data_IF_195294069194
#
_entry.id   IF_195294069194
#
_cell.length_a   1.000
_cell.length_b   1.000
_cell.length_c   1.000
_cell.angle_alpha   90.00
_cell.angle_beta   90.00
_cell.angle_gamma   90.00
#
_symmetry.space_group_name_H-M   'P 1'
#
loop_
_entity.id
_entity.type
_entity.pdbx_description
1 polymer ?
#
# COMPACT_ATOMS: atom_id res chain seq x y z
N UNK A 1 -10.06 12.59 -9.29
CA UNK A 1 -8.55 13.59 -8.99
C UNK A 1 -8.18 12.13 -8.58
N UNK A 2 -8.27 10.69 -7.51
CA UNK A 2 -7.96 9.78 -7.23
C UNK A 2 -7.00 8.75 -8.46
N UNK A 3 -7.74 8.54 -9.10
CA UNK A 3 -7.20 7.93 -10.14
C UNK A 3 -6.09 8.44 -11.40
N UNK A 4 -5.96 9.94 -11.04
CA UNK A 4 -4.73 10.85 -11.88
C UNK A 4 -4.26 11.14 -10.96
N UNK A 5 -3.65 11.20 -9.57
CA UNK A 5 -2.79 10.69 -8.65
C UNK A 5 -2.27 9.59 -8.86
N UNK A 6 -2.87 8.57 -9.05
CA UNK A 6 -2.49 7.65 -9.18
C UNK A 6 -1.46 6.90 -10.24
N UNK A 7 -2.13 7.59 -11.27
CA UNK A 7 -1.04 7.68 -12.62
C UNK A 7 0.29 8.69 -12.68
N UNK A 8 0.01 9.84 -11.74
CA UNK A 8 1.37 10.53 -11.74
C UNK A 8 2.34 9.71 -10.68
N UNK A 9 1.78 9.10 -9.93
CA UNK A 9 2.56 7.99 -9.03
C UNK A 9 3.63 7.23 -9.45
N UNK A 10 2.74 6.45 -10.47
CA UNK A 10 3.00 4.94 -11.08
C UNK A 10 5.05 5.58 -12.12
N UNK A 11 3.97 6.73 -12.73
CA UNK A 11 4.25 7.49 -13.78
C UNK A 11 6.11 7.70 -13.00
N UNK A 12 6.18 8.78 -12.00
CA UNK A 12 7.02 9.14 -10.88
C UNK A 12 7.89 7.73 -10.51
N UNK A 13 7.82 6.97 -9.82
CA UNK A 13 8.26 5.59 -10.05
C UNK A 13 8.79 5.04 -11.11
N UNK A 14 8.21 4.99 -11.87
CA UNK A 14 9.06 4.29 -13.56
C UNK A 14 10.30 5.46 -13.53
N UNK A 15 9.95 6.92 -13.57
CA UNK A 15 11.07 7.52 -14.43
C UNK A 15 12.03 7.87 -13.07
N UNK A 16 11.85 6.80 -11.94
CA UNK A 16 13.08 7.30 -10.90
C UNK A 16 13.71 6.43 -11.10
N UNK A 17 13.45 4.62 -11.73
CA UNK A 17 14.13 3.99 -11.39
C UNK A 17 14.85 3.46 -13.00
N UNK A 18 14.21 3.98 -13.97
CA UNK A 18 14.87 4.05 -15.34
C UNK A 18 15.86 4.03 -15.78
N UNK A 19 16.54 5.32 -14.64
CA UNK A 19 18.18 5.35 -14.42
C UNK A 19 19.09 4.17 -14.26
N UNK A 20 18.45 3.59 -13.52
CA UNK A 20 18.97 1.75 -12.66
C UNK A 20 18.80 0.92 -13.99
N UNK A 21 18.22 0.88 -14.68
CA UNK A 21 17.85 0.00 -15.93
C UNK A 21 18.47 0.66 -17.12
N UNK A 22 19.46 1.58 -17.06
CA UNK A 22 19.85 1.82 -18.18
C UNK A 22 21.30 1.98 -18.32
N UNK A 23 22.02 1.13 -19.01
CA UNK A 23 23.44 0.80 -19.12
C UNK A 23 24.01 1.60 -20.55
N UNK A 24 25.15 2.38 -20.32
CA UNK A 24 25.98 2.53 -21.34
C UNK A 24 26.27 1.38 -21.63
N UNK A 25 26.44 0.99 -23.13
CA UNK A 25 27.38 -0.04 -23.43
C UNK A 25 28.52 0.44 -23.63
N UNK A 26 29.61 -0.10 -23.47
CA UNK A 26 31.18 0.73 -23.63
C UNK A 26 31.77 -0.42 -25.28
N UNK A 27 31.27 0.02 -25.94
CA UNK A 27 31.98 -0.97 -26.97
C UNK A 27 33.27 -1.08 -27.14
N UNK A 28 33.94 -2.13 -27.24
CA UNK A 28 35.88 -2.26 -27.18
C UNK A 28 36.05 -1.90 -28.33
N UNK A 29 35.04 -1.44 -29.45
CA UNK A 29 35.65 -0.58 -30.80
C UNK A 29 36.00 0.86 -30.29
N UNK A 30 35.46 1.38 -29.44
CA UNK A 30 35.53 2.73 -28.92
C UNK A 30 34.51 3.79 -29.90
N UNK A 31 33.24 3.14 -30.50
CA UNK A 31 32.41 3.72 -30.06
C UNK A 31 31.06 4.27 -29.65
N UNK A 32 30.72 5.06 -29.08
CA UNK A 32 30.07 5.34 -28.47
C UNK A 32 28.42 4.96 -29.10
N UNK A 33 28.06 3.60 -28.75
CA UNK A 33 26.55 3.79 -28.93
C UNK A 33 25.47 4.53 -28.33
N UNK A 34 24.43 5.40 -28.93
CA UNK A 34 24.02 6.56 -28.81
C UNK A 34 22.59 5.87 -27.37
N UNK A 35 22.69 4.59 -28.49
CA UNK A 35 21.01 3.63 -27.34
C UNK A 35 21.57 3.19 -25.94
N UNK A 36 20.87 3.15 -25.10
CA UNK A 36 20.69 3.09 -24.00
C UNK A 36 20.36 0.99 -24.00
N UNK A 37 21.31 0.16 -23.50
CA UNK A 37 20.82 -1.29 -23.76
C UNK A 37 19.75 -1.25 -22.17
N UNK A 38 18.96 -2.01 -22.22
CA UNK A 38 18.42 -2.57 -20.96
C UNK A 38 18.52 -3.48 -20.71
N UNK A 39 18.81 -3.51 -19.04
CA UNK A 39 19.18 -5.13 -18.44
C UNK A 39 18.31 -6.20 -18.97
N UNK A 40 18.70 -7.29 -18.61
CA UNK A 40 17.82 -8.56 -19.44
C UNK A 40 17.37 -8.76 -17.83
N UNK A 41 15.90 -8.89 -17.44
CA UNK A 41 15.33 -8.90 -16.32
C UNK A 41 16.10 -10.77 -15.74
N UNK A 42 16.35 -10.63 -14.63
CA UNK A 42 16.45 -11.77 -13.50
C UNK A 42 15.40 -12.51 -13.21
N UNK A 43 14.35 -11.92 -13.22
CA UNK A 43 12.82 -12.53 -12.96
C UNK A 43 11.78 -12.59 -14.26
N UNK A 44 11.32 -13.70 -14.96
CA UNK A 44 10.71 -13.63 -15.89
C UNK A 44 8.97 -12.69 -15.94
N UNK A 45 9.15 -11.92 -17.38
CA UNK A 45 7.89 -10.61 -17.12
C UNK A 45 7.13 -11.74 -17.03
N UNK A 46 6.31 -12.93 -17.33
CA UNK A 46 5.58 -13.31 -16.22
C UNK A 46 4.74 -13.42 -15.45
N UNK A 47 6.25 -13.45 -14.57
CA UNK A 47 5.88 -13.72 -13.17
C UNK A 47 5.42 -11.99 -12.88
N UNK A 48 6.06 -11.01 -13.23
CA UNK A 48 5.87 -9.44 -12.96
C UNK A 48 3.72 -9.39 -13.74
N UNK A 49 4.12 -10.12 -14.72
CA UNK A 49 2.51 -9.93 -15.00
C UNK A 49 1.40 -10.20 -14.28
N UNK A 50 1.45 -11.09 -13.29
CA UNK A 50 0.34 -12.07 -12.29
C UNK A 50 0.08 -10.80 -11.73
N UNK A 51 1.34 -10.17 -11.04
CA UNK A 51 1.23 -8.93 -10.10
C UNK A 51 0.69 -7.60 -10.78
N UNK A 52 1.20 -7.78 -11.57
CA UNK A 52 0.76 -6.49 -12.37
C UNK A 52 -1.23 -6.64 -12.43
N UNK A 53 -1.55 -7.59 -12.79
CA UNK A 53 -3.11 -7.75 -13.00
C UNK A 53 -4.10 -7.38 -11.70
N UNK A 54 -3.27 -8.16 -10.22
CA UNK A 54 -3.23 -7.86 -8.99
C UNK A 54 -3.14 -6.49 -8.68
N UNK A 55 -2.12 -5.61 -8.89
CA UNK A 55 -1.75 -4.78 -8.11
C UNK A 55 -2.80 -3.72 -9.13
N UNK A 56 -2.99 -3.64 -10.56
CA UNK A 56 -4.21 -2.63 -11.31
C UNK A 56 -5.86 -2.93 -10.31
N UNK A 57 -5.93 -4.12 -10.03
CA UNK A 57 -7.36 -4.40 -9.17
C UNK A 57 -7.09 -3.70 -8.16
N UNK A 58 -6.31 -4.06 -7.04
CA UNK A 58 -5.95 -2.90 -6.25
C UNK A 58 -6.01 -1.34 -6.16
N UNK A 59 -5.85 -1.11 -7.43
CA UNK A 59 -5.25 0.45 -7.47
C UNK A 59 -6.99 1.22 -8.09
N UNK A 60 -7.24 -0.32 -8.76
CA UNK A 60 -8.99 0.47 -9.56
C UNK A 60 -9.81 0.69 -8.05
N UNK A 61 -9.77 -0.31 -6.90
CA UNK A 61 -11.07 -0.62 -6.15
C UNK A 61 -10.61 0.24 -5.05
N UNK A 62 -9.33 0.54 -4.64
CA UNK A 62 -8.78 1.83 -3.71
C UNK A 62 -9.58 3.03 -4.48
N UNK A 63 -9.35 3.47 -5.91
CA UNK A 63 -9.46 4.11 -6.62
C UNK A 63 -11.21 4.49 -6.51
N UNK A 64 -11.78 3.73 -6.21
CA UNK A 64 -12.93 3.80 -5.92
C UNK A 64 -13.81 4.02 -4.62
N UNK A 65 -12.89 3.42 -3.57
CA UNK A 65 -13.32 4.01 -2.17
C UNK A 65 -13.26 5.62 -1.97
N UNK A 66 -13.00 6.28 -3.04
CA UNK A 66 -12.84 7.79 -3.14
C UNK A 66 -13.85 8.28 -3.99
N UNK A 67 -14.59 7.77 -4.53
CA UNK A 67 -15.63 8.32 -5.38
C UNK A 67 -17.06 7.61 -4.02
N UNK A 68 -16.83 6.90 -3.58
CA UNK A 68 -17.84 6.43 -2.84
C UNK A 68 -17.60 7.21 -1.11
N UNK A 69 -16.61 8.42 -1.03
CA UNK A 69 -16.55 9.64 -0.20
C UNK A 69 -16.18 8.54 1.38
N UNK A 70 -15.40 7.17 1.36
CA UNK A 70 -15.32 6.93 2.26
C UNK A 70 -14.17 7.70 2.98
N UNK A 71 -13.75 8.05 4.09
CA UNK A 71 -12.99 9.13 4.61
C UNK A 71 -11.90 8.12 5.05
N UNK A 72 -10.74 8.84 4.99
CA UNK A 72 -9.36 8.60 4.57
C UNK A 72 -8.97 7.74 6.16
N UNK A 73 -9.22 7.88 7.02
CA UNK A 73 -9.30 7.07 8.36
C UNK A 73 -9.87 6.44 8.28
N UNK A 74 -11.26 5.72 7.53
CA UNK A 74 -11.66 4.42 7.78
C UNK A 74 -11.00 3.47 6.93
N UNK A 75 -10.15 4.32 5.72
CA UNK A 75 -9.78 3.45 4.70
C UNK A 75 -8.92 3.14 5.35
N UNK A 76 -7.48 4.08 6.02
CA UNK A 76 -6.50 3.76 7.11
C UNK A 76 -6.78 2.68 7.87
N UNK A 77 -7.65 2.83 8.55
CA UNK A 77 -7.96 1.55 9.45
C UNK A 77 -8.28 0.59 9.08
N UNK A 78 -9.32 0.50 8.14
CA UNK A 78 -9.53 -0.94 7.39
C UNK A 78 -8.04 -1.62 6.42
N UNK A 79 -7.44 -1.05 6.04
CA UNK A 79 -6.07 -1.26 5.86
C UNK A 79 -5.08 -1.64 6.74
N UNK A 80 -5.25 -1.29 7.91
CA UNK A 80 -4.49 -1.53 8.98
C UNK A 80 -4.62 -2.76 10.55
N UNK A 81 -6.16 -2.63 10.55
CA UNK A 81 -6.80 -3.62 11.08
C UNK A 81 -7.37 -5.54 9.94
N UNK A 82 -6.08 -6.15 10.76
CA UNK A 82 -5.92 -7.74 11.06
C UNK A 82 -7.03 -8.11 11.30
N UNK A 83 -8.24 -7.80 11.25
CA UNK A 83 -9.69 -8.19 12.16
C UNK A 83 -9.13 -10.35 12.05
N UNK A 84 -8.84 -10.24 13.36
CA UNK A 84 -9.20 -11.85 13.65
C UNK A 84 -10.35 -11.55 14.14
N UNK A 85 -11.15 -12.73 14.07
CA UNK A 85 -12.72 -13.50 14.81
C UNK A 85 -14.02 -12.98 14.18
N UNK A 86 -14.62 -13.70 13.65
CA UNK A 86 -16.09 -14.12 14.11
C UNK A 86 -16.97 -13.25 13.73
N UNK A 87 -17.17 -12.37 12.92
CA UNK A 87 -17.93 -11.77 12.17
C UNK A 87 -17.65 -12.06 10.24
N UNK A 88 -18.48 -11.96 9.74
CA UNK A 88 -18.38 -12.07 8.16
C UNK A 88 -17.70 -11.88 7.19
N UNK A 89 -17.82 -10.58 7.49
CA UNK A 89 -17.61 -9.12 6.41
C UNK A 89 -16.10 -7.90 6.67
N UNK A 90 -14.80 -8.72 6.95
CA UNK A 90 -13.65 -7.92 6.83
C UNK A 90 -12.28 -8.74 7.03
N UNK A 91 -11.39 -8.82 6.02
CA UNK A 91 -10.68 -9.98 5.55
C UNK A 91 -9.16 -9.23 5.00
N UNK A 92 -8.72 -8.53 5.96
CA UNK A 92 -7.36 -7.41 5.72
C UNK A 92 -5.80 -8.37 6.08
N UNK A 93 -5.32 -8.53 7.22
CA UNK A 93 -4.38 -9.28 7.91
C UNK A 93 -4.48 -10.70 7.68
N UNK A 94 -5.86 -10.68 8.40
CA UNK A 94 -6.29 -12.42 8.55
C UNK A 94 -5.79 -13.02 6.86
N UNK A 95 -5.89 -12.69 5.94
CA UNK A 95 -5.58 -13.03 4.39
C UNK A 95 -4.61 -13.42 4.41
N UNK A 96 -3.34 -12.27 4.86
CA UNK A 96 -2.31 -12.69 4.52
C UNK A 96 -2.02 -13.94 5.59
N UNK A 97 -2.19 -13.76 6.33
CA UNK A 97 -1.93 -14.96 7.37
C UNK A 97 -2.20 -16.61 7.36
N UNK A 98 -3.67 -16.46 6.60
CA UNK A 98 -4.70 -17.74 6.42
C UNK A 98 -4.39 -17.89 4.78
N UNK A 99 -4.14 -16.95 3.54
CA UNK A 99 -2.90 -17.51 2.60
C UNK A 99 -1.54 -18.20 2.68
N UNK A 100 -1.25 -17.48 3.66
CA UNK A 100 -0.07 -17.89 4.09
C UNK A 100 -0.06 -19.40 4.33
N UNK A 101 -1.01 -19.67 5.81
CA UNK A 101 -1.40 -20.82 6.15
C UNK A 101 -1.76 -22.42 5.06
N UNK A 102 -3.09 -21.43 4.40
CA UNK A 102 -3.44 -22.44 3.18
C UNK A 102 -2.36 -23.08 2.20
N UNK A 103 -1.84 -22.05 1.53
CA UNK A 103 -0.90 -22.03 0.72
C UNK A 103 0.64 -22.32 0.67
N UNK A 104 1.01 -21.92 1.34
CA UNK A 104 2.44 -21.86 2.15
C UNK A 104 2.55 -22.67 3.19
N UNK A 105 2.14 -23.43 3.82
CA UNK A 105 1.92 -24.03 4.88
C UNK A 105 2.84 -23.33 6.45
N UNK A 106 2.60 -22.49 6.17
CA UNK A 106 2.80 -21.65 7.25
C UNK A 106 2.37 -21.47 8.72
N UNK A 107 3.33 -22.19 9.89
CA UNK A 107 3.22 -22.16 11.63
C UNK A 107 2.86 -20.98 11.98
N UNK A 108 1.83 -20.12 12.50
CA UNK A 108 1.95 -19.41 13.39
C UNK A 108 2.24 -19.33 14.67
N UNK A 109 3.11 -18.57 15.57
CA UNK A 109 2.89 -18.79 16.17
C UNK A 109 1.96 -18.49 17.28
N UNK A 110 1.49 -18.62 18.57
CA UNK A 110 0.68 -17.56 19.74
C UNK A 110 0.39 -16.46 20.18
N UNK A 111 2.07 -16.23 20.09
CA UNK A 111 2.54 -14.87 19.84
C UNK A 111 2.53 -13.63 18.73
N UNK A 112 2.19 -14.04 17.76
CA UNK A 112 1.89 -14.12 16.58
C UNK A 112 0.65 -13.21 16.26
N UNK A 113 -0.31 -14.62 16.89
CA UNK A 113 -1.34 -14.41 16.37
C UNK A 113 -2.09 -13.42 17.75
N UNK A 114 -1.41 -13.79 18.90
CA UNK A 114 -2.07 -12.54 19.94
C UNK A 114 -1.43 -11.23 19.26
N UNK A 115 -0.59 -10.77 18.94
CA UNK A 115 0.13 -9.71 18.48
C UNK A 115 -1.16 -9.26 17.07
N UNK A 116 -1.62 -9.60 16.39
CA UNK A 116 -2.50 -9.51 15.08
C UNK A 116 -3.72 -8.98 15.87
N UNK A 117 -3.93 -9.76 16.82
CA UNK A 117 -5.30 -9.39 17.54
C UNK A 117 -5.42 -7.76 18.24
N UNK A 118 -4.18 -7.74 18.56
CA UNK A 118 -3.45 -6.68 19.93
C UNK A 118 -3.74 -5.22 18.39
N UNK A 119 -3.30 -5.61 17.57
CA UNK A 119 -3.29 -4.47 16.83
C UNK A 119 -4.31 -4.52 15.79
N UNK A 120 -5.53 -5.71 15.84
CA UNK A 120 -6.77 -5.20 15.34
C UNK A 120 -7.51 -4.24 16.47
N UNK A 121 -7.59 -4.69 17.52
CA UNK A 121 -8.25 -4.19 18.36
C UNK A 121 -7.96 -2.26 18.76
N UNK A 122 -6.59 -2.36 18.72
CA UNK A 122 -6.37 -1.04 18.76
C UNK A 122 -6.75 -0.32 17.94
N UNK A 123 -6.44 -0.46 16.57
CA UNK A 123 -7.16 -0.13 14.77
C UNK A 123 -8.12 0.09 15.17
N UNK A 124 -9.26 -0.83 15.34
CA UNK A 124 -10.98 -0.72 16.07
C UNK A 124 -11.51 0.80 16.78
N UNK A 125 -10.78 0.38 17.98
CA UNK A 125 -10.82 1.53 19.42
C UNK A 125 -10.02 2.85 18.44
N UNK A 126 -9.57 3.23 17.94
CA UNK A 126 -9.21 4.65 17.17
C UNK A 126 -10.01 4.78 16.52
N UNK A 127 -10.80 4.27 15.70
CA UNK A 127 -11.12 4.51 14.72
C UNK A 127 -12.69 4.96 15.33
N UNK A 128 -13.17 4.38 16.05
CA UNK A 128 -14.28 4.29 16.66
C UNK A 128 -14.95 6.02 17.47
N UNK A 129 -13.01 6.30 18.18
CA UNK A 129 -13.62 6.74 18.79
C UNK A 129 -12.77 8.79 17.88
N UNK A 130 -13.04 8.82 17.01
CA UNK A 130 -12.64 9.43 16.54
C UNK A 130 -13.85 10.53 16.60
N UNK A 131 -13.25 12.13 16.86
CA UNK A 131 -14.61 12.69 17.21
C UNK A 131 -15.12 13.50 15.71
N UNK A 132 -16.46 13.05 15.64
CA UNK A 132 -17.24 13.60 14.73
C UNK A 132 -17.12 15.26 14.36
N UNK A 133 -15.91 15.39 13.53
CA UNK A 133 -15.67 17.08 12.70
C UNK A 133 -17.18 17.53 13.26
N UNK A 134 -17.11 18.67 13.81
CA UNK A 134 -17.85 19.65 14.62
C UNK A 134 -19.17 20.64 13.71
N UNK A 135 -19.09 19.94 12.54
CA UNK A 135 -19.84 20.34 11.40
C UNK A 135 -20.44 19.87 10.32
N UNK A 136 -20.88 18.36 10.96
CA UNK A 136 -21.27 17.32 10.38
C UNK A 136 -22.83 17.70 10.42
N UNK A 137 -23.12 18.82 9.73
CA UNK A 137 -24.90 18.94 9.20
C UNK A 137 -25.62 18.27 8.58
N UNK A 138 -26.45 16.98 9.22
CA UNK A 138 -27.14 16.08 9.03
C UNK A 138 -26.88 15.72 7.05
N UNK A 139 -25.56 15.42 7.00
CA UNK A 139 -26.13 14.45 5.45
C UNK A 139 -26.12 13.03 6.00
N UNK A 140 -27.43 12.60 5.26
CA UNK A 140 -28.17 11.37 5.14
C UNK A 140 -27.13 10.52 4.35
N UNK A 141 -26.43 9.89 4.79
CA UNK A 141 -25.41 8.80 4.66
C UNK A 141 -26.18 7.34 3.87
N UNK A 142 -26.06 7.32 2.78
CA UNK A 142 -27.50 6.78 1.82
C UNK A 142 -26.22 5.45 2.26
N UNK A 143 -27.08 4.53 3.47
CA UNK A 143 -26.47 3.10 3.93
C UNK A 143 -25.51 2.63 2.58
N UNK A 144 -26.83 2.46 1.41
CA UNK A 144 -26.23 1.69 0.20
C UNK A 144 -25.09 2.13 -0.20
N UNK A 145 -24.79 3.36 -0.46
CA UNK A 145 -23.21 3.77 -0.78
C UNK A 145 -22.66 3.44 0.55
N UNK A 146 -22.74 3.69 1.72
CA UNK A 146 -21.80 3.28 2.76
C UNK A 146 -21.07 1.32 2.72
N UNK A 147 -22.34 0.80 2.56
CA UNK A 147 -22.03 -0.67 2.48
C UNK A 147 -20.90 -1.24 0.79
N UNK A 148 -21.28 -0.18 -0.62
CA UNK A 148 -20.77 -0.32 -1.10
C UNK A 148 -19.10 -0.04 -1.17
N UNK A 149 -18.56 0.93 -0.32
CA UNK A 149 -17.45 1.41 -0.11
C UNK A 149 -16.67 0.89 0.59
N UNK A 150 -17.44 -0.22 1.87
CA UNK A 150 -16.74 -1.00 2.35
C UNK A 150 -17.08 -2.22 1.71
N UNK A 151 -17.99 -2.59 1.13
CA UNK A 151 -17.22 -3.67 0.13
C UNK A 151 -16.45 -3.58 -0.70
N UNK A 152 -15.93 -3.03 -1.76
CA UNK A 152 -15.20 -2.36 -2.23
C UNK A 152 -13.63 -2.25 -1.96
N UNK A 153 -13.68 -1.83 -0.54
CA UNK A 153 -12.75 -1.57 0.31
C UNK A 153 -11.76 -2.45 0.74
N UNK A 154 -13.17 -4.02 1.22
CA UNK A 154 -12.51 -5.22 1.63
C UNK A 154 -11.70 -5.94 0.41
N UNK A 155 -12.50 -6.07 -0.29
CA UNK A 155 -12.18 -6.17 -1.74
C UNK A 155 -10.55 -6.49 -2.20
N UNK A 156 -10.48 -4.81 -2.44
CA UNK A 156 -9.13 -4.23 -2.09
C UNK A 156 -7.69 -5.05 -1.42
N UNK A 157 -8.37 -5.07 -0.21
CA UNK A 157 -7.86 -5.52 0.82
C UNK A 157 -7.48 -6.84 0.93
N UNK A 158 -8.20 -7.63 0.28
CA UNK A 158 -8.01 -9.17 -0.52
C UNK A 158 -6.56 -9.67 -1.74
N UNK A 159 -7.28 -8.69 -2.19
CA UNK A 159 -5.97 -8.59 -3.21
C UNK A 159 -4.58 -7.83 -3.02
N UNK A 160 -4.61 -7.10 -2.02
CA UNK A 160 -3.12 -6.30 -1.62
C UNK A 160 -2.43 -7.54 -0.93
N UNK A 161 -3.87 -8.54 -0.01
CA UNK A 161 -2.97 -9.56 0.51
C UNK A 161 -1.90 -10.81 -0.56
N UNK A 162 -3.21 -10.85 -1.18
CA UNK A 162 -2.47 -12.04 -2.93
C UNK A 162 -1.75 -11.53 -3.28
N UNK A 163 -1.35 -9.84 -3.62
CA UNK A 163 0.12 -9.17 -3.71
C UNK A 163 1.17 -9.23 -2.99
N UNK A 164 1.19 -9.21 -2.02
CA UNK A 164 1.92 -9.36 -0.88
C UNK A 164 2.72 -11.00 -1.07
N UNK A 165 1.63 -12.08 -0.69
CA UNK A 165 2.26 -13.77 -1.26
C UNK A 165 2.98 -13.75 -2.22
N UNK A 166 1.98 -13.08 -3.52
CA UNK A 166 2.88 -13.20 -4.76
C UNK A 166 4.67 -12.45 -4.70
N UNK A 167 4.87 -11.56 -4.37
CA UNK A 167 5.80 -10.75 -3.87
C UNK A 167 6.75 -11.84 -3.20
N UNK A 168 6.62 -12.21 -1.94
CA UNK A 168 7.07 -12.95 -1.70
C UNK A 168 7.62 -14.14 -2.10
N UNK A 169 6.55 -14.72 -2.81
CA UNK A 169 7.12 -16.05 -3.47
C UNK A 169 7.82 -15.99 -4.96
N UNK A 170 8.02 -14.19 -5.01
CA UNK A 170 8.79 -14.05 -6.00
C UNK A 170 10.04 -14.05 -5.45
N UNK A 171 10.30 -13.14 -4.90
CA UNK A 171 11.83 -12.76 -4.33
C UNK A 171 12.01 -13.75 -3.76
N UNK A 172 11.29 -14.95 -2.81
CA UNK A 172 12.09 -16.30 -2.41
C UNK A 172 12.77 -17.20 -3.60
N UNK A 173 11.44 -17.35 -4.94
CA UNK A 173 12.50 -18.34 -5.84
C UNK A 173 13.34 -17.38 -6.77
N UNK A 174 13.75 -15.96 -7.44
CA UNK A 174 13.97 -15.77 -7.92
C UNK A 174 15.41 -14.68 -7.35
N UNK A 175 15.37 -14.77 -5.79
CA UNK A 175 16.18 -13.70 -5.19
C UNK A 175 15.95 -12.54 -5.06
N UNK A 176 16.62 -11.27 -3.85
CA UNK A 176 16.12 -9.96 -3.86
C UNK A 176 16.14 -9.18 -5.06
N UNK A 177 15.10 -9.13 -6.01
CA UNK A 177 15.06 -8.51 -7.08
C UNK A 177 14.31 -6.99 -7.23
N UNK A 178 14.51 -6.58 -6.04
CA UNK A 178 12.99 -5.80 -5.82
C UNK A 178 13.18 -4.32 -6.62
N UNK A 179 14.02 -3.71 -6.71
CA UNK A 179 14.15 -2.77 -8.06
C UNK A 179 13.42 -2.85 -9.21
N UNK A 180 14.03 -4.05 -9.52
CA UNK A 180 13.15 -4.28 -10.53
C UNK A 180 11.86 -4.84 -10.62
N UNK A 181 11.52 -5.46 -9.38
CA UNK A 181 10.04 -5.51 -9.21
C UNK A 181 9.33 -4.18 -9.08
N UNK A 182 9.87 -3.39 -8.01
CA UNK A 182 9.11 -1.95 -8.50
C UNK A 182 8.84 -1.38 -10.19
N UNK A 183 10.19 -1.43 -10.47
CA UNK A 183 10.11 -0.71 -11.93
C UNK A 183 9.44 -1.64 -13.08
N UNK A 184 9.25 -2.94 -13.17
CA UNK A 184 8.06 -3.49 -13.64
C UNK A 184 7.29 -3.70 -13.65
N UNK A 185 6.68 -3.80 -12.30
CA UNK A 185 5.28 -3.39 -12.02
C UNK A 185 4.39 -2.53 -11.96
N UNK A 186 5.49 -1.64 -12.09
CA UNK A 186 4.38 0.06 -12.30
C UNK A 186 4.80 0.42 -13.49
N UNK A 187 5.62 0.04 -14.48
CA UNK A 187 5.92 0.19 -16.12
C UNK A 187 5.09 -0.20 -16.83
N UNK A 188 4.66 -2.05 -16.56
CA UNK A 188 3.89 -2.52 -16.84
C UNK A 188 2.44 -2.10 -16.50
N UNK A 189 1.99 -1.68 -15.36
CA UNK A 189 0.41 -1.00 -14.81
C UNK A 189 0.02 -0.12 -15.32
N UNK A 190 0.97 1.26 -15.66
CA UNK A 190 0.59 2.23 -16.28
C UNK A 190 0.05 2.77 -17.37
N UNK A 191 0.72 1.87 -18.70
CA UNK A 191 -0.59 2.19 -19.28
C UNK A 191 -1.73 1.35 -20.00
N UNK A 192 -2.03 0.20 -19.22
CA UNK A 192 -3.53 -0.90 -18.90
C UNK A 192 -3.57 0.32 -17.53
N UNK A 193 -3.36 0.87 -16.83
CA UNK A 193 -4.37 1.66 -15.95
C UNK A 193 -4.59 2.64 -16.52
N UNK A 194 -3.69 3.26 -17.55
CA UNK A 194 -4.10 4.54 -18.54
C UNK A 194 -5.63 4.34 -18.95
N UNK A 195 -5.67 3.30 -19.75
CA UNK A 195 -6.62 2.60 -20.76
C UNK A 195 -8.14 2.22 -20.07
N UNK A 196 -7.74 1.89 -19.11
CA UNK A 196 -8.75 1.22 -18.07
C UNK A 196 -9.54 2.09 -17.44
N UNK A 197 -8.90 3.05 -17.16
CA UNK A 197 -9.83 4.36 -15.96
C UNK A 197 -9.41 5.69 -16.93
N UNK A 198 -10.90 5.99 -17.53
CA UNK A 198 -11.37 6.74 -18.31
C UNK A 198 -10.88 8.03 -17.68
N UNK A 199 -11.33 8.23 -16.29
CA UNK A 199 -11.47 9.37 -15.24
C UNK A 199 -9.92 10.06 -15.41
N UNK A 200 -8.75 8.94 -15.52
CA UNK A 200 -7.23 9.83 -14.93
C UNK A 200 -7.07 11.02 -16.02
N UNK A 201 -7.65 10.79 -17.29
CA UNK A 201 -7.21 12.27 -18.22
C UNK A 201 -7.58 13.30 -17.71
N UNK A 202 -9.20 12.84 -17.59
CA UNK A 202 -10.01 14.19 -17.41
C UNK A 202 -9.07 14.88 -15.53
N UNK A 203 -9.20 13.91 -14.88
CA UNK A 203 -8.23 14.52 -13.75
C UNK A 203 -6.77 15.12 -13.57
N UNK A 204 -6.46 14.53 -14.56
CA UNK A 204 -4.76 15.06 -15.07
C UNK A 204 -5.29 16.40 -15.72
N UNK A 205 -6.64 16.79 -16.25
CA UNK A 205 -6.73 18.01 -17.15
C UNK A 205 -6.93 19.15 -15.94
N UNK A 206 -7.54 18.58 -15.11
CA UNK A 206 -8.58 19.08 -13.59
C UNK A 206 -7.19 20.01 -12.82
N UNK A 207 -6.02 19.14 -12.77
CA UNK A 207 -4.85 19.86 -12.11
C UNK A 207 -3.86 20.85 -12.61
N UNK A 208 -4.14 20.39 -14.16
CA UNK A 208 -3.49 21.52 -14.91
C UNK A 208 -3.72 22.77 -15.18
N UNK A 209 -5.29 22.82 -14.96
CA UNK A 209 -6.06 23.69 -15.06
C UNK A 209 -6.60 24.60 -14.20
N UNK A 210 -6.05 24.09 -13.15
CA UNK A 210 -6.27 24.63 -11.56
C UNK A 210 -5.16 25.22 -11.28
N UNK A 211 -3.83 25.09 -11.44
CA UNK A 211 -2.78 25.15 -11.30
C UNK A 211 -2.57 26.36 -12.45
N UNK A 212 -3.07 26.75 -13.52
CA UNK A 212 -3.17 27.84 -14.71
C UNK A 212 -3.70 29.08 -14.18
N UNK A 213 -4.37 28.77 -13.21
CA UNK A 213 -5.14 29.92 -12.37
C UNK A 213 -4.52 30.68 -11.11
N UNK A 214 -3.65 30.19 -11.00
CA UNK A 214 -2.67 30.68 -9.35
C UNK A 214 -1.47 31.10 -9.52
N UNK A 215 -1.12 32.47 -9.41
CA UNK A 215 0.40 33.07 -9.31
C UNK A 215 1.79 31.96 -8.82
N UNK A 216 1.22 31.14 -7.35
CA UNK A 216 2.03 30.26 -7.09
C UNK A 216 1.21 28.86 -7.06
N UNK A 217 1.52 27.76 -8.23
CA UNK A 217 0.50 26.91 -7.65
C UNK A 217 0.84 25.77 -7.01
N UNK A 218 0.58 26.31 -5.70
CA UNK A 218 0.64 25.33 -4.07
C UNK A 218 0.21 23.66 -4.73
N UNK A 219 -0.57 23.75 -5.38
CA UNK A 219 -0.51 22.27 -5.60
C UNK A 219 -0.34 21.35 -6.64
N UNK A 220 1.02 21.97 -7.09
CA UNK A 220 2.06 21.25 -7.57
C UNK A 220 2.65 21.01 -6.49
N UNK A 221 3.17 21.88 -5.16
CA UNK A 221 3.65 21.28 -4.25
C UNK A 221 2.86 20.41 -3.60
N UNK A 222 2.43 20.08 -3.28
CA UNK A 222 1.24 19.33 -2.50
C UNK A 222 0.79 17.90 -3.58
N UNK A 223 1.07 17.91 -4.96
CA UNK A 223 1.60 16.66 -5.75
C UNK A 223 2.47 16.22 -5.69
N UNK A 224 3.43 16.78 -5.48
CA UNK A 224 5.30 16.34 -5.46
C UNK A 224 5.28 15.90 -4.20
N UNK A 225 4.55 16.07 -3.39
CA UNK A 225 5.14 15.80 -1.60
C UNK A 225 4.63 14.43 -1.74
N UNK A 226 3.19 14.64 -2.18
CA UNK A 226 2.75 13.06 -2.24
C UNK A 226 3.04 11.89 -3.19
N UNK A 227 3.81 12.25 -4.63
CA UNK A 227 4.02 11.72 -5.18
C UNK A 227 5.48 10.90 -4.70
N UNK A 228 6.30 11.76 -4.44
CA UNK A 228 8.08 11.85 -3.72
C UNK A 228 7.20 10.54 -2.45
N UNK A 229 6.41 10.93 -1.62
CA UNK A 229 6.33 10.10 -0.48
C UNK A 229 5.96 8.49 -1.00
N UNK A 230 5.07 8.78 -1.98
CA UNK A 230 4.64 7.62 -2.23
C UNK A 230 5.69 6.66 -3.07
N UNK A 231 6.61 7.11 -3.53
CA UNK A 231 7.34 6.31 -4.23
C UNK A 231 8.82 6.24 -3.18
N UNK A 232 9.24 6.80 -2.44
CA UNK A 232 10.01 6.25 -1.49
C UNK A 232 8.61 4.98 -0.13
N UNK A 233 7.72 5.13 -0.51
CA UNK A 233 7.08 4.01 0.21
C UNK A 233 6.82 2.57 -0.53
N UNK A 234 6.70 2.88 -1.46
CA UNK A 234 6.87 1.76 -2.71
C UNK A 234 8.09 0.82 -2.26
N UNK A 235 9.39 1.40 -2.83
CA UNK A 235 10.12 1.44 -2.38
C UNK A 235 10.82 0.63 -1.34
N UNK A 236 10.33 1.22 -0.47
CA UNK A 236 10.67 0.96 0.96
C UNK A 236 10.03 -0.80 1.24
N UNK A 237 8.58 -0.55 0.87
CA UNK A 237 7.75 -1.87 1.43
C UNK A 237 7.88 -3.08 0.07
N UNK A 238 8.78 -2.76 -0.83
CA UNK A 238 9.31 -3.72 -1.65
C UNK A 238 10.51 -4.35 -1.28
N UNK A 239 11.31 -3.54 -0.83
CA UNK A 239 12.62 -3.67 -0.71
C UNK A 239 12.66 -4.75 0.81
N UNK A 240 11.28 -4.28 1.63
CA UNK A 240 11.10 -5.49 2.98
C UNK A 240 10.45 -6.62 2.56
N UNK A 241 9.59 -6.43 1.74
CA UNK A 241 9.25 -7.61 0.93
C UNK A 241 10.04 -8.59 0.47
N UNK A 242 11.61 -8.07 0.00
CA UNK A 242 12.33 -9.08 -0.44
C UNK A 242 13.03 -9.53 0.91
N UNK A 243 13.36 -9.04 1.51
CA UNK A 243 14.56 -9.75 3.03
C UNK A 243 13.19 -10.29 4.42
N UNK A 244 11.90 -10.06 3.80
CA UNK A 244 10.89 -10.27 5.32
C UNK A 244 9.70 -11.13 4.57
N UNK A 245 8.81 -11.58 5.18
CA UNK A 245 7.56 -12.08 5.16
C UNK A 245 6.74 -11.45 4.53
N UNK A 246 5.59 -11.48 3.94
CA UNK A 246 4.81 -11.30 3.44
C UNK A 246 4.00 -10.36 4.79
N UNK A 247 3.42 -11.41 5.52
CA UNK A 247 2.68 -10.93 6.94
C UNK A 247 3.74 -9.98 7.59
N UNK A 248 4.79 -10.15 8.01
CA UNK A 248 6.16 -8.79 8.20
C UNK A 248 6.12 -7.74 7.82
N UNK A 249 6.11 -7.57 6.22
CA UNK A 249 6.30 -6.81 5.91
C UNK A 249 4.47 -5.15 5.60
N UNK A 250 3.41 -6.92 5.95
CA UNK A 250 2.35 -6.18 6.02
C UNK A 250 2.02 -4.91 7.34
N UNK A 251 2.58 -5.97 8.43
CA UNK A 251 2.41 -5.53 9.47
C UNK A 251 3.66 -3.88 9.53
N UNK A 252 4.61 -4.18 9.18
CA UNK A 252 5.38 -2.81 9.09
C UNK A 252 4.82 -1.76 8.44
N UNK A 253 4.24 -2.11 7.33
CA UNK A 253 3.76 -0.95 6.55
C UNK A 253 2.40 -0.48 7.51
N UNK A 254 1.39 -1.35 8.25
CA UNK A 254 0.60 -1.03 8.99
C UNK A 254 0.82 -0.07 10.02
N UNK A 255 2.03 -0.36 10.92
CA UNK A 255 2.80 0.14 11.63
C UNK A 255 2.85 1.78 10.97
N UNK A 256 3.72 2.35 9.83
CA UNK A 256 3.67 3.53 9.08
C UNK A 256 2.88 4.04 9.21
N UNK A 257 1.76 3.43 8.77
CA UNK A 257 0.33 4.37 8.58
C UNK A 257 -0.56 4.51 9.82
N UNK A 258 0.08 3.55 10.68
CA UNK A 258 -0.79 4.11 12.28
C UNK A 258 -0.25 5.42 12.66
N UNK A 259 1.31 5.80 12.87
CA UNK A 259 2.11 6.59 13.09
C UNK A 259 1.58 7.68 12.29
N UNK A 260 1.62 7.80 11.43
CA UNK A 260 1.19 8.92 9.98
C UNK A 260 -0.21 9.25 10.82
N UNK A 261 -0.96 8.52 11.30
CA UNK A 261 -2.54 8.60 11.76
C UNK A 261 -2.80 9.64 12.67
N UNK A 262 -1.53 9.07 14.15
CA UNK A 262 -1.65 9.54 15.26
C UNK A 262 -0.91 11.10 14.90
N UNK A 263 0.46 11.20 13.55
CA UNK A 263 1.07 12.11 13.80
C UNK A 263 0.20 13.35 13.29
N UNK A 264 -1.02 13.01 12.31
CA UNK A 264 -1.87 13.59 11.71
C UNK A 264 -2.87 14.22 12.61
N UNK A 265 -3.15 13.51 13.41
CA UNK A 265 -4.61 13.38 14.66
C UNK A 265 -3.54 14.62 15.56
N UNK A 266 -2.20 14.65 15.77
CA UNK A 266 -1.71 15.50 16.90
C UNK A 266 -1.40 17.02 16.50
N UNK A 267 -1.09 16.83 15.12
CA UNK A 267 -0.70 17.65 14.33
C UNK A 267 -2.12 19.12 14.14
N UNK A 268 -3.31 18.54 13.74
CA UNK A 268 -4.36 18.58 13.33
C UNK A 268 -5.28 19.37 14.81
N UNK A 269 -5.01 19.09 15.79
CA UNK A 269 -5.22 19.04 17.05
C UNK A 269 -6.84 19.35 16.89
N UNK A 270 -7.69 17.96 16.42
CA UNK A 270 -8.80 17.19 16.36
C UNK A 270 -8.92 16.73 18.00
N UNK A 271 -9.59 17.05 19.27
CA UNK A 271 -9.57 17.03 20.65
C UNK A 271 -9.33 15.33 20.95
N UNK A 272 -8.26 15.64 21.53
CA UNK A 272 -7.82 14.41 22.42
C UNK A 272 -8.96 13.37 22.59
N UNK A 273 -9.82 12.46 22.70
CA UNK A 273 -10.56 11.34 22.86
C UNK A 273 -9.44 10.43 23.79
N UNK A 274 -9.80 9.81 24.42
CA UNK A 274 -8.87 8.53 25.24
C UNK A 274 -8.91 6.96 24.72
N UNK A 275 -9.84 7.14 23.44
CA UNK A 275 -10.42 6.01 22.79
C UNK A 275 -8.73 5.98 21.54
N UNK A 276 -9.12 7.42 21.20
CA UNK A 276 -7.50 7.74 20.14
C UNK A 276 -6.05 6.88 20.34
N UNK A 277 -5.85 7.73 21.69
CA UNK A 277 -4.13 7.36 22.50
C UNK A 277 -4.71 5.63 22.74
N UNK A 278 -5.67 5.02 23.72
CA UNK A 278 -5.83 4.06 23.57
C UNK A 278 -5.61 3.20 22.58
N UNK A 279 -6.27 3.68 21.33
CA UNK A 279 -5.63 2.77 20.54
C UNK A 279 -4.68 2.78 19.57
N UNK A 280 -4.09 3.67 19.65
CA UNK A 280 -2.68 3.85 19.47
C UNK A 280 -1.08 2.86 19.90
N UNK A 281 -1.83 3.00 21.51
CA UNK A 281 -1.36 2.08 22.47
C UNK A 281 -1.40 0.67 22.17
N UNK A 282 -2.39 0.12 21.94
CA UNK A 282 -3.20 -1.25 21.13
C UNK A 282 -1.94 -1.56 20.51
N UNK A 283 -2.63 -0.55 18.96
CA UNK A 283 -1.25 -0.94 17.84
C UNK A 283 0.18 -0.84 18.34
N UNK A 284 0.57 0.08 19.03
CA UNK A 284 2.55 -0.15 19.03
C UNK A 284 2.82 -1.32 19.74
N UNK A 285 2.10 -2.07 21.26
CA UNK A 285 2.07 -3.31 21.59
C UNK A 285 2.02 -4.35 20.92
N UNK A 286 1.11 -4.17 19.93
CA UNK A 286 0.71 -5.64 19.71
C UNK A 286 1.94 -5.86 18.22
N UNK A 287 2.44 -4.65 17.85
CA UNK A 287 3.53 -4.55 16.93
C UNK A 287 4.81 -5.30 17.40
N UNK A 288 5.46 -4.31 18.50
CA UNK A 288 6.66 -4.87 18.68
C UNK A 288 5.70 -6.33 19.45
N UNK A 289 5.26 -7.20 20.04
CA UNK A 289 4.72 -8.52 19.89
C UNK A 289 5.16 -9.18 19.34
N UNK A 290 5.01 -8.74 18.03
CA UNK A 290 5.43 -9.26 17.06
C UNK A 290 6.27 -9.57 16.49
N UNK A 291 6.98 -8.39 16.54
CA UNK A 291 8.15 -8.17 15.85
C UNK A 291 9.81 -8.63 16.65
N UNK A 292 9.27 -9.29 18.04
CA UNK A 292 10.08 -9.88 19.15
C UNK A 292 10.38 -11.36 18.09
N UNK A 293 11.68 -11.51 18.47
CA UNK A 293 12.26 -12.70 17.55
C UNK A 293 11.61 -14.17 18.48
N UNK A 294 11.19 -14.78 17.94
CA UNK A 294 10.72 -15.95 18.78
C UNK A 294 12.00 -16.93 18.14
N UNK A 295 12.07 -17.48 19.64
CA UNK A 295 13.52 -18.71 19.96
C UNK A 295 13.17 -19.91 19.12
N UNK A 296 12.16 -20.11 18.26
CA UNK A 296 11.71 -21.24 17.54
C UNK A 296 12.22 -21.14 16.02
N UNK A 297 12.87 -20.04 15.70
CA UNK A 297 12.86 -19.82 14.03
C UNK A 297 14.27 -20.12 14.18
N UNK A 298 15.54 -19.88 14.73
CA UNK A 298 17.05 -20.55 14.53
C UNK A 298 17.31 -22.05 14.63
N UNK A 299 16.10 -22.97 14.10
CA UNK A 299 16.73 -24.25 14.41
C UNK A 299 16.57 -24.68 13.37
N UNK A 300 15.41 -23.92 11.88
CA UNK A 300 15.09 -24.52 10.83
C UNK A 300 16.05 -23.54 9.60
N UNK A 301 17.20 -23.56 9.68
CA UNK A 301 18.25 -22.82 9.13
C UNK A 301 19.39 -22.80 9.19
N UNK A 302 19.75 -24.19 9.07
CA UNK A 302 21.15 -24.58 9.20
C UNK A 302 21.22 -26.15 8.19
#
# INVERSE_FOLDING_TARGET
>A
LGSALTVLQMAFVVISYLPSFLHRRHDASGFRSFLPTFEKPAVPLASWGVQVVVLLGVSIFNNWTFIYKIPLTLQIVFRSSGIIATDKNSLGLAVSMLFGYLFLEKRYNARQIIAVILVTVGVLVATLSRPTAANASSVHYDISTYIKGVTVMSLSLLLSGVLGTLQETTYRRYGSHWKEGVFYTHALALPVFLLVTNDALSGLKGIVRHAKGTAIPEIYGVVAVNVVTQAGCVSGANRLASSTSSVQTSLLLTVRKAISLIVSILWFGSGWNGGIVAGGLLVSVGTMLYSWPSKHEKMKTQ
#
